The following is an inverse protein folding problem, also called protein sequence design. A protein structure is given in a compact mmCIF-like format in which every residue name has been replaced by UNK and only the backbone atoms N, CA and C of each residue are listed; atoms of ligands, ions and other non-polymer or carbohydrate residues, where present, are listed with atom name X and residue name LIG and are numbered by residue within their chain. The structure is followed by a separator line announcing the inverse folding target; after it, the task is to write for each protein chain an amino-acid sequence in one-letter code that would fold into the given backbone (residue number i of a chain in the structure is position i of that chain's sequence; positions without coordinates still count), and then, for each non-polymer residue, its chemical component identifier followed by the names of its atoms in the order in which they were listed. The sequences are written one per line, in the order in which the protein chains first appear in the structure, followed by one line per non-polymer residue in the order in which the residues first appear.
data_IF_951543514549
#
_entry.id   IF_951543514549
#
_cell.length_a   1.000
_cell.length_b   1.000
_cell.length_c   1.000
_cell.angle_alpha   90.00
_cell.angle_beta   90.00
_cell.angle_gamma   90.00
#
_symmetry.space_group_name_H-M   'P 1'
#
loop_
_entity.id
_entity.type
_entity.pdbx_description
1 polymer ?
#
# COMPACT_ATOMS: atom_id res chain seq x y z
N UNK A 1 -15.63 23.33 -10.00
CA UNK A 1 -15.02 22.03 -8.96
C UNK A 1 -16.21 22.87 -7.55
N UNK A 2 -16.53 22.47 -6.40
CA UNK A 2 -17.22 23.17 -5.61
C UNK A 2 -16.65 22.94 -4.24
N UNK A 3 -16.60 23.85 -3.30
CA UNK A 3 -15.74 24.14 -2.09
C UNK A 3 -15.75 22.78 -1.21
N UNK A 4 -16.62 21.89 -1.16
CA UNK A 4 -16.73 20.59 -0.39
C UNK A 4 -16.50 19.64 -1.19
N UNK A 5 -15.93 19.62 -2.56
CA UNK A 5 -15.40 18.30 -3.12
C UNK A 5 -14.29 18.04 -2.25
N UNK A 6 -14.05 16.62 -2.35
CA UNK A 6 -12.74 15.67 -1.72
C UNK A 6 -12.54 15.02 -2.70
N UNK A 7 -11.27 14.91 -2.39
CA UNK A 7 -11.07 13.93 -2.79
C UNK A 7 -9.65 12.98 -2.26
N UNK A 8 -10.02 11.40 -2.15
CA UNK A 8 -8.78 10.42 -1.36
C UNK A 8 -7.54 11.01 -1.82
N UNK A 9 -6.96 10.82 -0.87
CA UNK A 9 -5.06 11.65 -0.95
C UNK A 9 -4.54 10.98 -0.05
N UNK A 10 -2.92 10.79 0.03
CA UNK A 10 -2.21 10.83 0.87
C UNK A 10 -1.20 12.24 1.05
N UNK A 11 -0.97 12.64 2.43
CA UNK A 11 0.28 13.68 2.66
C UNK A 11 1.31 13.56 3.70
N UNK A 12 2.35 14.16 3.44
CA UNK A 12 2.66 13.99 4.43
C UNK A 12 3.32 15.28 5.24
N UNK A 13 3.63 15.53 6.46
CA UNK A 13 3.31 16.59 7.00
C UNK A 13 5.13 17.35 6.86
N UNK A 14 5.15 18.37 6.47
CA UNK A 14 6.10 19.02 6.02
C UNK A 14 5.76 20.58 6.08
N UNK A 15 6.07 21.38 7.00
CA UNK A 15 6.06 22.63 7.66
C UNK A 15 7.26 23.52 6.83
N UNK A 16 6.42 24.49 5.73
CA UNK A 16 6.95 25.25 4.95
C UNK A 16 6.37 27.19 5.84
N UNK A 17 5.92 27.00 6.39
CA UNK A 17 5.15 29.07 6.98
C UNK A 17 5.23 28.39 8.51
N UNK A 18 5.30 29.77 9.00
CA UNK A 18 5.43 29.75 10.85
C UNK A 18 3.92 29.16 11.05
N UNK A 19 2.87 29.54 10.36
CA UNK A 19 1.21 29.17 10.56
C UNK A 19 1.31 27.77 10.69
N UNK A 20 1.69 27.20 9.63
CA UNK A 20 1.58 26.15 9.24
C UNK A 20 2.11 24.89 10.64
N UNK A 21 3.51 25.97 11.21
CA UNK A 21 4.12 25.38 12.22
C UNK A 21 2.70 25.44 13.90
N UNK A 22 2.29 26.98 13.72
CA UNK A 22 1.24 26.85 15.22
C UNK A 22 0.02 25.69 15.17
N UNK A 23 -0.82 25.70 13.47
CA UNK A 23 -1.26 24.34 13.19
C UNK A 23 -0.87 23.31 13.67
N UNK A 24 -0.03 22.79 13.33
CA UNK A 24 0.30 21.50 13.65
C UNK A 24 0.77 21.14 14.63
N UNK A 25 1.30 22.34 15.38
CA UNK A 25 1.45 22.42 17.10
C UNK A 25 -0.20 22.19 18.20
N UNK A 26 -0.99 22.45 17.31
CA UNK A 26 -2.38 22.75 17.71
C UNK A 26 -3.45 21.00 17.51
N UNK A 27 -2.45 20.43 16.47
CA UNK A 27 -2.82 19.11 16.49
C UNK A 27 -2.66 17.88 17.39
N UNK A 28 -1.24 18.47 17.89
CA UNK A 28 -0.30 17.31 18.63
C UNK A 28 1.18 17.61 18.59
N UNK A 29 1.90 17.49 19.69
CA UNK A 29 3.14 17.78 19.44
C UNK A 29 3.99 16.19 18.97
N UNK A 30 2.82 15.12 19.01
CA UNK A 30 4.02 13.61 18.52
C UNK A 30 3.68 13.54 16.97
N UNK A 31 2.90 14.56 16.64
CA UNK A 31 3.03 14.50 14.73
C UNK A 31 3.60 15.30 14.43
N UNK A 32 4.83 14.82 13.48
CA UNK A 32 5.97 15.06 13.28
C UNK A 32 6.29 15.21 12.25
N UNK A 33 6.83 16.32 11.07
CA UNK A 33 7.12 15.58 9.91
C UNK A 33 7.76 14.83 9.78
N UNK A 34 7.67 14.45 8.16
CA UNK A 34 8.05 13.02 7.54
C UNK A 34 6.80 12.15 7.66
N UNK A 35 5.92 12.58 9.08
CA UNK A 35 4.90 11.35 8.96
C UNK A 35 4.00 11.52 7.85
N UNK A 36 3.11 10.54 6.76
CA UNK A 36 2.25 10.22 5.96
C UNK A 36 0.98 9.68 6.58
N UNK A 37 -0.10 10.38 6.20
CA UNK A 37 -1.48 10.37 6.28
C UNK A 37 -1.95 10.24 5.17
N UNK A 38 -3.31 9.02 5.85
CA UNK A 38 -4.37 8.64 4.46
C UNK A 38 -5.58 9.20 4.91
N UNK A 39 -5.97 10.76 4.06
CA UNK A 39 -7.11 11.14 4.50
C UNK A 39 -7.89 11.73 2.95
N UNK A 40 -8.29 12.91 3.02
CA UNK A 40 -9.35 13.38 1.70
C UNK A 40 -8.48 15.01 2.10
N UNK A 41 -8.36 15.58 0.56
CA UNK A 41 -8.07 16.58 0.23
C UNK A 41 -9.29 17.34 -0.61
N UNK A 42 -8.82 18.71 -0.33
CA UNK A 42 -10.11 19.34 -0.62
C UNK A 42 -9.56 20.89 -1.68
N UNK A 43 -9.51 20.59 -2.92
CA UNK A 43 -8.61 21.15 -3.94
C UNK A 43 -8.52 22.37 -3.90
N UNK A 44 -9.97 23.32 -3.37
CA UNK A 44 -10.53 24.56 -3.40
C UNK A 44 -9.81 25.15 -2.02
N UNK A 45 -10.08 24.67 -1.02
CA UNK A 45 -9.51 25.40 0.25
C UNK A 45 -7.93 24.81 0.26
N UNK A 46 -7.57 23.81 0.07
CA UNK A 46 -6.31 23.40 -0.06
C UNK A 46 -6.13 22.85 1.42
N UNK A 47 -6.90 22.51 2.17
CA UNK A 47 -7.21 21.73 3.35
C UNK A 47 -7.06 19.99 3.01
N UNK A 48 -6.69 18.87 3.83
CA UNK A 48 -6.17 17.92 4.23
C UNK A 48 -6.55 16.96 4.73
N UNK A 49 -8.00 16.74 5.19
CA UNK A 49 -8.66 16.05 6.30
C UNK A 49 -8.19 14.60 6.75
N UNK A 50 -7.77 14.48 7.65
CA UNK A 50 -7.44 13.34 8.24
C UNK A 50 -8.12 12.58 9.67
N UNK A 51 -7.35 11.49 10.55
CA UNK A 51 -8.13 11.09 11.63
C UNK A 51 -6.70 10.86 12.70
N UNK A 52 -6.16 11.23 13.48
CA UNK A 52 -5.21 11.70 14.62
C UNK A 52 -5.46 11.26 15.58
N UNK A 53 -5.28 9.84 15.83
CA UNK A 53 -5.63 9.20 17.35
C UNK A 53 -7.22 9.51 17.86
N UNK A 54 -7.78 9.22 16.67
CA UNK A 54 -9.19 9.29 17.12
C UNK A 54 -10.03 10.64 16.96
N UNK A 55 -9.92 11.79 16.29
CA UNK A 55 -9.83 12.77 16.21
C UNK A 55 -9.86 13.25 14.94
N UNK A 56 -10.43 14.22 14.66
CA UNK A 56 -10.65 14.79 13.06
C UNK A 56 -9.44 15.80 13.11
N UNK A 57 -8.56 16.32 12.27
CA UNK A 57 -7.81 16.80 12.21
C UNK A 57 -7.49 17.75 10.79
N UNK A 58 -7.09 18.36 10.33
CA UNK A 58 -6.50 19.06 9.12
C UNK A 58 -4.87 19.53 9.56
N UNK A 59 -4.59 19.31 8.03
CA UNK A 59 -3.50 19.64 7.61
C UNK A 59 -4.00 21.08 6.47
N UNK A 60 -2.84 21.85 6.29
CA UNK A 60 -3.16 22.88 4.92
C UNK A 60 -1.85 22.61 3.92
N UNK A 61 -2.09 22.26 2.97
CA UNK A 61 -1.27 22.30 1.84
C UNK A 61 -0.86 23.07 1.56
N UNK A 62 0.46 22.84 1.52
CA UNK A 62 1.48 24.35 1.07
C UNK A 62 2.06 24.96 2.77
N UNK A 63 1.49 24.55 3.33
CA UNK A 63 1.76 25.10 4.79
C UNK A 63 2.32 24.57 5.71
N UNK A 64 1.80 22.98 6.11
CA UNK A 64 2.39 22.15 7.03
C UNK A 64 2.26 20.58 6.43
N UNK A 65 1.53 20.84 5.33
CA UNK A 65 1.71 19.53 4.72
C UNK A 65 1.89 19.69 3.07
N UNK A 66 2.19 18.39 2.55
CA UNK A 66 2.44 18.49 0.87
C UNK A 66 1.90 16.85 0.32
N UNK A 67 0.88 16.76 -0.76
CA UNK A 67 0.68 16.40 -1.37
C UNK A 67 1.58 15.14 -1.89
N UNK A 68 1.07 13.53 -1.56
CA UNK A 68 2.20 12.77 -1.97
C UNK A 68 1.63 12.07 -3.28
N UNK A 69 -0.01 11.48 -3.06
CA UNK A 69 -0.21 10.85 -4.00
C UNK A 69 -2.02 11.46 -4.10
N UNK A 70 -2.49 11.37 -5.33
CA UNK A 70 -4.14 11.96 -5.16
C UNK A 70 -4.92 10.81 -5.56
N UNK A 71 -6.21 10.50 -4.97
CA UNK A 71 -7.22 9.16 -5.24
C UNK A 71 -7.04 7.98 -4.13
N UNK A 72 -7.30 7.43 -4.60
CA UNK A 72 -7.96 6.02 -3.62
C UNK A 72 -6.59 5.10 -3.70
N UNK A 73 -5.88 5.01 -5.08
CA UNK A 73 -5.06 4.04 -5.45
C UNK A 73 -3.75 3.89 -5.00
N UNK A 74 -2.95 4.92 -4.10
CA UNK A 74 -2.10 4.48 -3.11
C UNK A 74 -2.86 3.34 -2.24
N UNK A 75 -3.99 3.62 -1.32
CA UNK A 75 -4.87 2.73 -0.27
C UNK A 75 -5.07 1.43 -0.77
N UNK A 76 -5.67 1.29 -1.95
CA UNK A 76 -6.01 0.32 -2.62
C UNK A 76 -4.74 -0.64 -3.10
N UNK A 77 -3.57 -0.16 -3.73
CA UNK A 77 -2.28 -1.01 -3.64
C UNK A 77 -2.08 -1.41 -2.79
N UNK A 78 -1.65 -0.54 -1.14
CA UNK A 78 -1.08 -1.69 0.03
C UNK A 78 -2.13 -2.64 0.17
N UNK A 79 -3.54 -2.25 0.33
CA UNK A 79 -4.47 -3.54 0.49
C UNK A 79 -4.87 -4.75 -0.29
N UNK A 80 -4.02 -4.37 -1.77
CA UNK A 80 -4.01 -5.37 -2.82
C UNK A 80 -2.65 -6.16 -2.54
N UNK A 81 -1.70 -5.52 -2.23
CA UNK A 81 -0.23 -6.24 -1.69
C UNK A 81 0.03 -6.77 -1.17
N UNK A 82 -1.04 -6.82 -0.02
CA UNK A 82 -0.96 -7.70 1.40
C UNK A 82 -1.80 -8.49 1.43
N UNK A 83 -2.90 -8.39 0.22
CA UNK A 83 -3.64 -9.08 0.28
C UNK A 83 -2.96 -10.17 -1.28
N UNK A 84 -2.20 -10.15 -1.93
CA UNK A 84 -1.86 -10.80 -2.84
C UNK A 84 -0.39 -12.04 -1.87
N UNK A 85 0.30 -10.89 -1.44
CA UNK A 85 1.41 -11.68 -0.06
C UNK A 85 0.33 -12.98 0.68
N UNK A 86 -0.44 -12.70 1.05
CA UNK A 86 -1.59 -13.49 2.23
C UNK A 86 -1.98 -14.64 1.15
N UNK A 87 -2.14 -14.93 0.03
CA UNK A 87 -2.42 -15.43 -0.87
C UNK A 87 -1.24 -16.39 -1.16
N UNK A 88 -0.08 -16.28 -1.17
CA UNK A 88 1.63 -16.62 -1.68
C UNK A 88 1.06 -17.63 -0.34
N UNK A 89 1.44 -17.11 0.70
CA UNK A 89 1.69 -17.27 1.91
C UNK A 89 0.34 -18.44 2.41
N UNK A 90 -0.31 -18.62 1.56
CA UNK A 90 -1.15 -19.71 1.99
C UNK A 90 -0.89 -20.94 0.59
N UNK A 91 -0.94 -20.60 -0.43
CA UNK A 91 -0.29 -21.49 -1.37
C UNK A 91 0.93 -22.24 -0.96
N UNK A 92 1.85 -21.67 -0.38
CA UNK A 92 2.72 -21.93 0.17
C UNK A 92 2.81 -23.33 1.16
N UNK A 93 1.35 -23.42 1.97
CA UNK A 93 0.88 -24.79 2.98
C UNK A 93 0.31 -25.26 1.92
N UNK A 94 -0.85 -25.04 0.45
CA UNK A 94 -1.88 -25.39 -0.01
C UNK A 94 -1.55 -25.35 -1.36
N UNK A 95 -0.19 -26.11 -2.00
CA UNK A 95 0.44 -25.23 -3.60
C UNK A 95 -0.81 -25.60 -4.46
N UNK A 96 -1.70 -25.06 -4.81
CA UNK A 96 -2.43 -25.14 -6.06
C UNK A 96 -2.65 -23.81 -6.36
N UNK A 97 -2.82 -23.41 -7.47
CA UNK A 97 -2.74 -22.25 -7.80
C UNK A 97 -4.41 -21.09 -8.25
N UNK A 98 -5.14 -22.32 -7.51
CA UNK A 98 -6.68 -21.69 -7.64
C UNK A 98 -6.96 -20.76 -6.69
N UNK A 99 -5.95 -21.34 -5.45
CA UNK A 99 -5.70 -20.28 -4.22
C UNK A 99 -5.00 -18.56 -4.48
N UNK A 100 -4.11 -18.32 -5.75
CA UNK A 100 -3.84 -17.40 -6.11
C UNK A 100 -4.90 -16.50 -7.00
N UNK A 101 -4.92 -15.32 -6.29
CA UNK A 101 -5.61 -14.24 -7.19
C UNK A 101 -5.97 -14.19 -8.63
N UNK A 102 -4.59 -13.99 -8.99
CA UNK A 102 -4.08 -13.91 -10.06
C UNK A 102 -3.93 -15.59 -10.86
N UNK A 103 -4.28 -16.18 -11.81
CA UNK A 103 -4.63 -17.71 -12.19
C UNK A 103 -2.65 -18.10 -12.19
N UNK A 104 -2.35 -17.50 -12.38
CA UNK A 104 -0.82 -18.17 -12.21
C UNK A 104 0.20 -17.62 -11.39
N UNK A 105 0.99 -18.55 -10.78
CA UNK A 105 2.36 -18.20 -10.22
C UNK A 105 2.79 -16.49 -11.10
N UNK A 106 3.42 -16.63 -12.34
CA UNK A 106 4.09 -15.45 -12.75
C UNK A 106 3.30 -14.29 -12.67
N UNK A 107 2.14 -14.33 -13.45
CA UNK A 107 1.45 -13.25 -13.56
C UNK A 107 1.23 -13.07 -11.52
N UNK A 108 0.16 -13.25 -10.37
CA UNK A 108 0.57 -12.97 -9.14
C UNK A 108 1.34 -12.45 -8.77
N UNK A 109 2.71 -12.44 -9.40
CA UNK A 109 4.09 -12.09 -8.57
C UNK A 109 4.51 -11.29 -9.86
N UNK A 110 4.35 -10.76 -10.86
CA UNK A 110 4.06 -9.86 -11.76
C UNK A 110 3.32 -8.52 -11.28
N UNK A 111 2.22 -9.14 -11.07
CA UNK A 111 1.04 -7.91 -9.99
C UNK A 111 1.47 -7.38 -8.89
N UNK A 112 2.04 -8.02 -7.97
CA UNK A 112 2.78 -7.90 -7.03
C UNK A 112 3.53 -7.46 -6.86
N UNK A 113 4.93 -7.21 -7.93
CA UNK A 113 6.14 -6.33 -8.51
C UNK A 113 4.98 -4.97 -8.68
N UNK A 114 4.22 -4.61 -9.60
CA UNK A 114 3.52 -3.70 -10.50
C UNK A 114 3.31 -3.11 -9.10
N UNK A 115 2.36 -3.39 -8.24
CA UNK A 115 1.83 -2.44 -6.91
C UNK A 115 2.92 -1.84 -6.22
N UNK A 116 3.61 -2.78 -6.12
CA UNK A 116 5.14 -2.30 -5.03
C UNK A 116 5.36 -1.35 -5.74
N UNK A 117 6.03 -1.57 -7.10
CA UNK A 117 6.37 -0.55 -7.60
C UNK A 117 5.78 1.04 -7.99
N UNK A 118 4.17 0.67 -7.98
CA UNK A 118 3.54 2.55 -7.75
C UNK A 118 3.38 2.29 -6.75
N UNK A 119 3.91 2.47 -5.70
CA UNK A 119 3.60 2.76 -4.11
C UNK A 119 4.31 4.15 -4.22
N UNK A 120 4.02 4.94 -3.47
CA UNK A 120 5.00 6.33 -3.35
C UNK A 120 6.12 5.58 -2.47
N UNK A 121 6.04 5.12 -1.29
CA UNK A 121 5.91 4.75 -0.26
C UNK A 121 6.11 3.40 -0.11
N UNK A 122 7.49 2.64 -0.05
CA UNK A 122 7.72 1.12 0.10
C UNK A 122 7.26 0.61 1.59
N UNK A 123 6.38 -0.45 1.79
CA UNK A 123 6.35 -0.98 3.00
C UNK A 123 7.07 -1.56 3.36
N UNK A 124 7.75 -1.15 4.45
CA UNK A 124 7.99 -2.05 5.68
C UNK A 124 8.09 -3.74 5.73
N UNK A 125 7.05 -4.57 6.04
CA UNK A 125 7.38 -5.67 5.50
C UNK A 125 7.27 -6.60 3.76
N UNK A 126 7.32 -5.87 2.90
CA UNK A 126 7.57 -6.66 1.86
C UNK A 126 8.85 -5.38 0.78
N UNK A 127 9.71 -6.72 0.66
CA UNK A 127 10.67 -6.05 -0.64
C UNK A 127 10.49 -6.48 -1.58
N UNK A 128 11.46 -5.85 -2.36
CA UNK A 128 11.39 -6.62 -4.00
C UNK A 128 11.47 -7.80 -4.24
N UNK A 129 12.95 -7.90 -3.36
CA UNK A 129 13.62 -9.20 -3.47
C UNK A 129 12.51 -10.33 -2.63
N UNK A 130 12.10 -9.73 -2.02
CA UNK A 130 11.32 -11.01 -1.37
C UNK A 130 10.13 -11.58 -2.35
N UNK A 131 9.41 -10.47 -3.02
CA UNK A 131 8.30 -10.82 -3.81
C UNK A 131 8.97 -11.94 -5.19
N UNK A 132 10.65 -11.76 -5.62
CA UNK A 132 11.39 -12.87 -6.29
C UNK A 132 11.44 -14.00 -5.12
N UNK A 133 11.66 -13.83 -3.67
CA UNK A 133 12.02 -15.39 -3.62
C UNK A 133 10.56 -16.34 -3.25
N UNK A 134 9.38 -15.24 -2.86
CA UNK A 134 8.25 -15.89 -2.89
C UNK A 134 8.22 -16.44 -4.16
N UNK A 135 7.99 -16.10 -5.55
CA UNK A 135 8.16 -16.47 -6.59
C UNK A 135 8.60 -17.33 -6.94
N UNK A 136 9.94 -18.29 -6.94
CA UNK A 136 11.07 -19.08 -6.48
C UNK A 136 10.73 -19.87 -5.50
N UNK A 137 10.17 -20.01 -4.43
CA UNK A 137 9.53 -20.71 -3.88
C UNK A 137 8.27 -21.41 -3.87
N UNK A 138 7.63 -20.79 -4.75
CA UNK A 138 5.78 -20.98 -5.17
C UNK A 138 6.38 -21.88 -6.52
N UNK A 139 7.30 -22.10 -7.38
CA UNK A 139 7.96 -22.14 -8.07
C UNK A 139 8.45 -23.59 -8.32
N UNK A 140 9.36 -23.79 -7.02
CA UNK A 140 9.55 -24.97 -6.76
C UNK A 140 8.71 -26.24 -5.86
N UNK A 141 7.61 -25.46 -4.96
CA UNK A 141 6.43 -26.30 -4.74
C UNK A 141 5.87 -26.86 -5.55
N UNK A 142 5.34 -26.22 -7.02
CA UNK A 142 4.59 -26.45 -8.18
C UNK A 142 5.10 -27.88 -8.94
N UNK A 143 6.43 -27.68 -8.93
CA UNK A 143 7.32 -28.81 -9.67
C UNK A 143 7.11 -29.85 -9.00
N UNK A 144 7.88 -29.64 -7.54
CA UNK A 144 7.59 -30.81 -6.32
C UNK A 144 6.40 -31.77 -6.68
N UNK A 145 4.78 -30.76 -6.53
CA UNK A 145 3.53 -31.22 -7.24
C UNK A 145 3.39 -31.90 -8.25
N UNK A 146 3.78 -31.29 -9.51
CA UNK A 146 3.37 -32.05 -10.83
C UNK A 146 4.27 -33.52 -10.73
N UNK A 147 5.35 -33.25 -9.98
CA UNK A 147 6.39 -34.64 -10.34
C UNK A 147 5.99 -35.54 -9.30
N UNK A 148 4.78 -35.22 -8.62
CA UNK A 148 4.46 -36.11 -7.77
C UNK A 148 3.30 -36.93 -8.48
N UNK A 149 2.55 -36.18 -9.11
CA UNK A 149 1.17 -36.55 -9.56
C UNK A 149 1.59 -37.26 -11.23
N UNK A 150 2.94 -37.25 -11.80
CA UNK A 150 3.46 -37.76 -12.98
C UNK A 150 3.65 -39.34 -12.34
N UNK A 151 4.35 -39.53 -11.28
CA UNK A 151 4.80 -40.77 -10.28
C UNK A 151 3.74 -41.38 -9.95
N UNK A 152 2.66 -40.92 -9.66
CA UNK A 152 1.18 -41.81 -8.86
C UNK A 152 0.38 -42.10 -10.46
N UNK A 153 0.81 -41.47 -11.40
CA UNK A 153 -0.01 -41.74 -12.68
C UNK A 153 0.59 -43.02 -13.15
N UNK A 154 1.98 -43.30 -13.19
CA UNK A 154 2.79 -44.37 -13.49
C UNK A 154 2.47 -45.90 -12.56
N UNK A 155 2.32 -45.46 -11.42
CA UNK A 155 1.63 -46.83 -10.37
C UNK A 155 0.47 -46.96 -11.36
#
# INVERSE_FOLDING_TARGET
MKEYDKIPAQAVVEVTTSWGRTCLREIGRDLKEGTVLDGYYYPVSKAFDFEWKGEGAMLWIGDNGRLVSLGEGQKHKYMMLGRLLSDCKYFLRNPYERHLYFPSIARHCKEMRQYWMELNIKPEWLSYKQIGRLEHKMNRMKTKLDRQFKKDRRQ
#
